data_IF_153169835734
#
_entry.id   IF_153169835734
#
_cell.length_a   1.000
_cell.length_b   1.000
_cell.length_c   1.000
_cell.angle_alpha   90.00
_cell.angle_beta   90.00
_cell.angle_gamma   90.00
#
_symmetry.space_group_name_H-M   'P 1'
#
loop_
_entity.id
_entity.type
_entity.pdbx_description
1 polymer ?
#
# COMPACT_ATOMS: atom_id res chain seq x y z
N UNK A 1 -8.87 -0.73 -13.34
CA UNK A 1 -8.90 -1.12 -11.97
C UNK A 1 -8.65 -0.79 -10.77
N UNK A 2 -9.46 -0.90 -9.85
CA UNK A 2 -9.36 -0.70 -8.37
C UNK A 2 -7.75 -1.01 -8.38
N UNK A 3 -6.84 -0.46 -7.80
CA UNK A 3 -5.68 -0.90 -7.87
C UNK A 3 -5.23 -0.42 -5.97
N UNK A 4 -4.84 -1.35 -5.19
CA UNK A 4 -4.88 -0.61 -3.70
C UNK A 4 -3.06 -0.46 -3.53
N UNK A 5 -2.27 0.70 -3.47
CA UNK A 5 -0.96 0.29 -3.63
C UNK A 5 -0.22 0.54 -1.91
N UNK A 6 0.63 -0.19 -1.98
CA UNK A 6 1.43 -0.41 -1.01
C UNK A 6 2.13 1.39 -0.63
N UNK A 7 2.53 0.87 0.71
CA UNK A 7 3.40 2.48 1.17
C UNK A 7 4.63 3.06 0.16
N UNK A 8 5.29 1.50 -0.31
CA UNK A 8 6.73 1.75 -0.90
C UNK A 8 6.21 1.99 -1.79
N UNK A 9 5.26 1.93 -3.06
CA UNK A 9 5.08 2.90 -4.31
C UNK A 9 4.70 4.17 -4.28
N UNK A 10 4.64 5.06 -2.76
CA UNK A 10 4.54 6.32 -2.73
C UNK A 10 5.80 7.10 -1.99
N UNK A 11 6.90 6.16 -2.08
CA UNK A 11 8.27 6.09 -1.46
C UNK A 11 8.84 7.49 -2.02
N UNK A 12 9.02 7.98 -3.26
CA UNK A 12 9.23 8.13 -4.47
C UNK A 12 8.60 9.74 -4.60
N UNK A 13 7.62 9.75 -3.10
CA UNK A 13 6.87 11.22 -3.03
C UNK A 13 7.56 11.80 -2.53
N UNK A 14 8.29 11.60 -1.62
CA UNK A 14 9.19 12.11 -0.33
C UNK A 14 10.15 11.78 -0.88
N UNK A 15 10.90 11.71 -2.01
CA UNK A 15 12.10 11.62 -2.66
C UNK A 15 13.31 10.10 -2.29
N UNK A 16 12.57 9.42 -1.90
CA UNK A 16 13.15 8.00 -1.70
C UNK A 16 13.12 7.09 -2.97
N UNK A 17 14.07 6.62 -3.37
CA UNK A 17 14.50 5.92 -4.84
C UNK A 17 14.00 4.63 -4.36
N UNK A 18 13.21 3.75 -4.35
CA UNK A 18 13.23 2.34 -5.05
C UNK A 18 14.29 1.73 -5.75
N UNK A 19 14.35 0.43 -5.80
CA UNK A 19 15.56 -0.21 -6.92
C UNK A 19 14.28 -0.89 -7.37
N UNK A 20 14.76 -0.97 -8.92
CA UNK A 20 13.90 -1.41 -10.02
C UNK A 20 12.37 -0.67 -10.27
N UNK A 21 12.45 0.43 -9.34
CA UNK A 21 10.86 1.03 -8.91
C UNK A 21 11.06 2.69 -9.80
N UNK A 22 9.93 2.60 -11.17
CA UNK A 22 10.42 4.05 -11.79
C UNK A 22 9.55 5.34 -10.83
N UNK A 23 10.33 6.23 -10.72
CA UNK A 23 9.89 7.48 -9.62
C UNK A 23 8.69 7.78 -10.03
N UNK A 24 8.32 8.07 -11.41
CA UNK A 24 6.96 8.04 -11.75
C UNK A 24 5.64 7.26 -11.75
N UNK A 25 5.71 5.98 -11.20
CA UNK A 25 5.02 4.72 -11.41
C UNK A 25 3.71 4.96 -10.65
N UNK A 26 3.50 6.07 -9.94
CA UNK A 26 2.21 6.62 -9.03
C UNK A 26 1.52 7.22 -10.53
N UNK A 27 1.97 8.14 -11.48
CA UNK A 27 1.54 8.67 -12.37
C UNK A 27 1.50 7.65 -13.23
N UNK A 28 1.91 6.80 -13.55
CA UNK A 28 1.84 6.14 -14.82
C UNK A 28 0.75 5.11 -14.99
N UNK A 29 0.37 4.38 -13.39
CA UNK A 29 -0.72 3.69 -12.82
C UNK A 29 -2.19 4.93 -12.91
N UNK A 30 -1.68 6.00 -12.83
CA UNK A 30 -2.74 6.48 -12.77
C UNK A 30 -3.36 6.68 -14.18
N UNK A 31 -2.38 7.11 -15.20
CA UNK A 31 -3.01 6.96 -16.53
C UNK A 31 -3.45 6.67 -17.52
N UNK A 32 -3.51 4.95 -16.71
CA UNK A 32 -4.22 3.44 -17.53
C UNK A 32 -5.95 3.09 -16.76
N UNK A 33 -6.35 4.19 -16.65
CA UNK A 33 -7.63 3.78 -16.30
C UNK A 33 -7.60 3.21 -15.02
N UNK A 34 -7.01 2.99 -14.24
CA UNK A 34 -6.97 3.03 -12.98
C UNK A 34 -7.71 3.83 -11.84
N UNK A 35 -8.20 3.40 -10.74
CA UNK A 35 -8.63 3.98 -9.97
C UNK A 35 -7.71 3.62 -8.42
N UNK A 36 -6.61 4.16 -8.37
CA UNK A 36 -5.70 4.59 -7.11
C UNK A 36 -6.08 4.10 -5.89
N UNK A 37 -6.26 3.75 -5.03
CA UNK A 37 -6.15 3.59 -3.84
C UNK A 37 -5.33 3.55 -2.56
N UNK A 38 -5.22 3.68 -1.36
CA UNK A 38 -4.01 3.66 -0.85
C UNK A 38 -4.94 3.59 0.81
N UNK A 39 -4.05 2.70 1.58
CA UNK A 39 -4.51 2.66 2.96
C UNK A 39 -4.14 3.91 3.87
N UNK A 40 -4.81 4.31 4.47
CA UNK A 40 -4.42 5.89 5.26
C UNK A 40 -3.12 5.67 6.22
N UNK A 41 -2.90 4.63 6.84
CA UNK A 41 -1.52 3.82 7.89
C UNK A 41 -0.43 4.40 6.93
N UNK A 42 -0.79 3.94 5.74
CA UNK A 42 0.49 4.12 4.18
C UNK A 42 1.26 5.94 4.64
N UNK A 43 -0.09 6.80 4.70
CA UNK A 43 0.51 8.21 5.04
C UNK A 43 1.28 8.51 6.50
N UNK A 44 0.75 8.11 7.53
CA UNK A 44 1.77 7.56 8.96
C UNK A 44 3.17 6.91 8.59
N UNK A 45 3.06 5.47 7.88
CA UNK A 45 4.64 5.01 7.61
C UNK A 45 5.28 5.75 6.68
N UNK A 46 4.71 6.51 5.51
CA UNK A 46 5.86 7.74 4.56
C UNK A 46 6.27 8.59 5.65
N UNK A 47 5.59 8.88 6.41
CA UNK A 47 6.03 10.34 7.52
C UNK A 47 6.91 9.29 8.35
N UNK A 48 6.60 8.01 8.53
CA UNK A 48 7.71 7.46 9.58
C UNK A 48 9.04 7.37 9.24
N UNK A 49 9.39 6.94 7.59
CA UNK A 49 10.00 6.53 6.76
C UNK A 49 10.82 8.20 6.42
N UNK A 50 10.15 9.04 6.23
CA UNK A 50 10.71 10.14 6.45
C UNK A 50 11.31 10.78 7.28
N UNK A 51 10.60 10.69 8.25
CA UNK A 51 11.46 11.02 9.63
C UNK A 51 12.93 10.38 9.90
N UNK A 52 12.72 8.81 9.22
CA UNK A 52 14.29 8.03 10.01
C UNK A 52 15.49 8.81 8.30
N UNK A 53 15.36 9.20 7.59
CA UNK A 53 15.71 9.88 6.43
C UNK A 53 16.02 11.27 6.42
N UNK A 54 15.62 11.26 7.20
CA UNK A 54 15.65 13.27 7.64
C UNK A 54 16.99 13.55 8.72
N UNK A 55 16.71 12.50 10.30
CA UNK A 55 17.86 12.44 10.74
C UNK A 55 19.00 11.64 10.13
N UNK A 56 19.04 10.58 9.25
CA UNK A 56 20.28 10.74 8.57
C UNK A 56 20.94 11.32 7.87
N UNK A 57 20.55 12.17 7.34
CA UNK A 57 20.65 13.36 6.48
C UNK A 57 20.49 13.26 4.86
N UNK A 58 20.10 12.05 5.16
CA UNK A 58 19.71 11.95 3.39
C UNK A 58 18.27 12.34 3.00
N UNK A 59 17.17 13.30 3.34
CA UNK A 59 16.62 13.89 3.10
C UNK A 59 16.27 14.99 3.89
N UNK A 60 15.80 16.17 2.96
CA UNK A 60 15.08 17.92 3.68
C UNK A 60 13.88 17.10 3.94
N UNK A 61 13.41 17.76 5.32
CA UNK A 61 12.25 18.35 5.74
C UNK A 61 11.14 18.88 4.81
N UNK A 62 11.98 19.86 4.22
CA UNK A 62 10.57 20.28 3.09
C UNK A 62 9.92 19.28 1.71
N UNK A 63 11.10 18.52 1.44
CA UNK A 63 10.86 17.70 0.60
C UNK A 63 9.81 16.16 0.80
N UNK A 64 9.74 16.17 2.51
CA UNK A 64 9.19 14.85 2.86
C UNK A 64 7.84 15.85 3.28
N UNK A 65 7.64 16.99 3.84
CA UNK A 65 6.28 17.41 3.95
C UNK A 65 5.51 17.85 2.50
N UNK A 66 6.17 18.42 1.55
CA UNK A 66 5.52 18.45 0.20
C UNK A 66 5.67 16.99 -0.25
N UNK A 67 5.97 15.67 -0.08
CA UNK A 67 5.52 14.77 -0.76
C UNK A 67 4.25 14.35 -0.07
N UNK A 68 4.38 14.17 1.12
CA UNK A 68 3.29 13.61 1.88
C UNK A 68 1.58 14.68 1.54
N UNK A 69 2.20 16.11 1.55
CA UNK A 69 0.70 16.55 0.93
C UNK A 69 0.09 16.69 -0.29
N UNK A 70 1.24 16.37 -0.95
CA UNK A 70 1.39 15.89 -2.18
C UNK A 70 0.19 14.45 -2.50
N UNK A 71 0.48 13.46 -1.56
CA UNK A 71 -0.51 12.33 -1.46
C UNK A 71 -1.50 12.45 -0.94
N UNK A 72 -1.67 13.34 0.48
CA UNK A 72 -2.60 13.49 1.52
C UNK A 72 -4.27 14.00 0.60
N UNK A 73 -3.54 15.24 -0.58
CA UNK A 73 -4.34 16.40 -0.76
C UNK A 73 -4.86 15.82 -2.23
N UNK A 74 -4.27 14.67 -3.17
CA UNK A 74 -4.69 14.19 -4.39
C UNK A 74 -5.95 13.98 -4.33
N UNK A 75 -6.99 14.41 -5.01
CA UNK A 75 -8.18 13.74 -5.36
C UNK A 75 -8.51 12.82 -6.47
N UNK A 76 -7.10 12.31 -7.08
CA UNK A 76 -7.20 11.06 -7.96
C UNK A 76 -6.97 10.13 -7.00
N UNK A 77 -6.53 10.20 -5.64
CA UNK A 77 -6.03 9.09 -4.76
C UNK A 77 -7.26 8.97 -3.71
N UNK A 78 -7.78 7.47 -3.92
CA UNK A 78 -8.87 7.34 -2.44
C UNK A 78 -8.13 6.82 -1.46
N UNK A 79 -8.65 7.67 -0.41
CA UNK A 79 -8.11 6.91 0.99
C UNK A 79 -8.90 5.76 1.48
N UNK A 80 -8.77 4.83 2.36
CA UNK A 80 -9.39 3.66 2.85
C UNK A 80 -8.87 4.11 4.16
N UNK A 81 -10.22 4.66 5.42
CA UNK A 81 -9.52 4.39 6.82
C UNK A 81 -9.51 3.30 7.33
N UNK A 82 -8.49 3.26 8.06
CA UNK A 82 -8.28 1.65 8.87
C UNK A 82 -9.06 1.80 9.92
N UNK A 83 -10.08 2.56 10.47
CA UNK A 83 -10.91 2.37 11.07
C UNK A 83 -12.47 2.04 10.58
N UNK A 84 -12.57 1.43 9.46
CA UNK A 84 -14.20 1.11 8.81
C UNK A 84 -13.68 -0.38 9.71
N UNK A 85 -14.94 -0.63 9.78
CA UNK A 85 -15.29 -2.11 10.58
C UNK A 85 -14.92 -3.06 10.19
N UNK A 86 -15.57 -3.06 8.61
CA UNK A 86 -14.97 -4.41 7.72
C UNK A 86 -12.82 -3.91 7.37
N UNK A 87 -12.43 -3.36 7.80
CA UNK A 87 -10.85 -3.34 7.19
C UNK A 87 -10.58 -3.76 8.87
N UNK A 88 -10.93 -3.25 9.84
CA UNK A 88 -10.46 -3.87 11.31
C UNK A 88 -10.69 -5.72 11.31
N UNK A 89 -11.94 -5.86 11.06
CA UNK A 89 -12.37 -6.86 11.65
C UNK A 89 -11.63 -7.94 10.34
N UNK A 90 -10.83 -7.56 9.35
CA UNK A 90 -10.33 -8.21 9.01
C UNK A 90 -8.87 -8.38 8.85
N UNK A 91 -8.28 -7.65 9.07
CA UNK A 91 -7.09 -7.33 10.05
C UNK A 91 -6.47 -8.07 11.42
N UNK A 92 -7.43 -8.49 12.02
CA UNK A 92 -7.54 -9.03 13.04
C UNK A 92 -7.25 -10.20 12.99
N UNK A 93 -8.08 -11.06 11.84
CA UNK A 93 -7.97 -12.16 11.36
C UNK A 93 -6.41 -12.77 10.71
N UNK A 94 -6.21 -11.55 9.38
CA UNK A 94 -4.71 -11.46 9.14
C UNK A 94 -3.89 -11.57 9.82
N UNK A 95 -3.87 -11.12 11.35
CA UNK A 95 -2.55 -11.26 12.39
C UNK A 95 -2.12 -12.72 12.64
N UNK A 96 -3.20 -13.73 12.31
CA UNK A 96 -2.37 -15.02 12.63
C UNK A 96 -1.62 -15.46 11.32
N UNK A 97 -1.54 -14.70 10.54
CA UNK A 97 -0.81 -15.14 8.97
C UNK A 97 0.33 -13.71 9.15
N UNK A 98 0.53 -12.69 9.35
CA UNK A 98 1.37 -11.93 9.15
C UNK A 98 1.39 -10.91 10.84
N UNK A 99 2.96 -11.19 10.83
CA UNK A 99 3.43 -9.90 11.93
C UNK A 99 3.02 -8.93 11.95
N UNK A 100 3.58 -8.15 11.11
CA UNK A 100 3.26 -6.57 11.37
C UNK A 100 1.80 -6.50 11.00
N UNK A 101 1.41 -5.20 11.88
CA UNK A 101 -0.22 -5.17 11.94
C UNK A 101 -0.41 -4.18 10.82
N UNK A 102 0.37 -3.67 10.48
CA UNK A 102 0.43 -2.37 9.31
C UNK A 102 0.32 -3.19 8.21
N UNK A 103 0.39 -4.01 8.08
CA UNK A 103 0.44 -4.88 6.97
C UNK A 103 -0.38 -5.27 6.69
N UNK A 104 -0.99 -5.87 7.62
CA UNK A 104 -2.42 -6.78 7.63
C UNK A 104 -3.55 -5.81 7.42
N UNK A 105 -3.39 -4.08 8.05
CA UNK A 105 -4.36 -3.02 7.60
C UNK A 105 -4.18 -3.18 5.83
N UNK A 106 -3.36 -2.75 5.01
CA UNK A 106 -2.86 -2.55 4.09
C UNK A 106 -3.76 -3.67 3.33
N UNK A 107 -2.87 -5.01 3.45
CA UNK A 107 -3.66 -6.12 2.94
C UNK A 107 -5.47 -6.44 3.37
N UNK A 108 -5.65 -6.14 4.23
CA UNK A 108 -7.45 -6.35 4.69
C UNK A 108 -7.69 -4.82 3.81
N UNK A 109 -7.40 -3.81 3.76
CA UNK A 109 -7.84 -2.50 2.89
C UNK A 109 -7.94 -2.91 1.39
N UNK A 110 -6.90 -3.38 0.80
CA UNK A 110 -7.15 -4.06 -0.47
C UNK A 110 -7.76 -5.28 -0.80
N UNK A 111 -7.87 -5.99 0.29
CA UNK A 111 -8.87 -7.42 0.28
C UNK A 111 -10.60 -6.69 -0.16
N UNK A 112 -11.12 -5.82 0.99
CA UNK A 112 -12.29 -5.42 0.85
C UNK A 112 -12.77 -4.35 -0.40
N UNK A 113 -12.02 -3.41 -0.45
CA UNK A 113 -12.19 -2.64 -1.77
C UNK A 113 -11.49 -2.76 -3.26
N UNK A 114 -10.70 -3.49 -3.48
CA UNK A 114 -10.03 -3.14 -4.84
C UNK A 114 -9.90 -4.67 -5.34
N UNK A 115 -9.31 -4.54 -6.39
CA UNK A 115 -9.20 -5.65 -7.20
C UNK A 115 -7.56 -5.83 -7.08
N UNK A 116 -7.01 -5.12 -7.02
CA UNK A 116 -5.67 -5.84 -6.50
C UNK A 116 -4.55 -5.34 -5.68
N UNK A 117 -3.90 -5.87 -5.07
CA UNK A 117 -2.92 -5.50 -4.22
C UNK A 117 -1.56 -5.29 -4.60
N UNK A 118 -1.02 -4.17 -5.04
CA UNK A 118 0.47 -3.28 -5.07
C UNK A 118 1.66 -4.13 -4.13
N UNK A 119 2.07 -4.36 -4.46
CA UNK A 119 3.34 -4.70 -3.36
C UNK A 119 4.29 -5.10 -3.71
N UNK A 120 5.82 -5.07 -3.10
CA UNK A 120 6.83 -5.65 -2.91
C UNK A 120 7.20 -6.46 -1.64
N UNK A 121 6.42 -6.49 -0.58
CA UNK A 121 6.39 -7.36 0.70
C UNK A 121 6.53 -9.10 0.30
N UNK A 122 7.67 -9.32 0.68
CA UNK A 122 7.87 -10.45 0.43
C UNK A 122 7.24 -11.56 1.10
N UNK A 123 6.34 -11.61 2.61
CA UNK A 123 5.97 -12.13 3.25
C UNK A 123 4.32 -12.13 2.96
N UNK A 124 4.17 -10.99 2.61
CA UNK A 124 2.53 -10.61 1.78
C UNK A 124 2.55 -11.66 0.46
N UNK A 125 3.42 -11.53 -0.47
CA UNK A 125 3.75 -12.78 -1.71
C UNK A 125 3.47 -13.90 -0.81
N UNK A 126 4.28 -14.15 0.14
CA UNK A 126 4.58 -15.89 0.51
C UNK A 126 3.43 -16.51 0.72
N UNK A 127 2.25 -15.62 1.35
CA UNK A 127 1.10 -15.70 1.97
C UNK A 127 0.03 -16.84 1.08
N UNK A 128 0.22 -16.29 -0.15
CA UNK A 128 -0.30 -16.71 -1.65
C UNK A 128 -0.05 -18.47 -1.14
N UNK A 129 1.12 -18.73 -0.79
CA UNK A 129 0.86 -20.23 -0.48
C UNK A 129 0.72 -20.98 0.48
N UNK A 130 -0.08 -20.61 1.33
CA UNK A 130 -0.66 -20.80 2.52
C UNK A 130 -2.14 -20.78 2.52
N UNK A 131 -2.58 -22.52 2.30
CA UNK A 131 -3.91 -23.29 2.12
C UNK A 131 -5.01 -22.59 2.13
N UNK A 132 -4.96 -21.97 4.14
CA UNK A 132 -5.40 -21.38 4.56
C UNK A 132 -6.11 -19.90 4.36
N UNK A 133 -4.65 -19.34 4.03
CA UNK A 133 -4.84 -17.97 3.68
C UNK A 133 -6.23 -17.82 2.12
N UNK A 134 -5.43 -18.70 1.46
CA UNK A 134 -6.31 -18.87 0.05
C UNK A 134 -7.96 -19.01 0.65
N UNK A 135 -8.07 -19.79 1.09
CA UNK A 135 -9.63 -20.40 1.69
C UNK A 135 -10.16 -19.16 2.03
N UNK A 136 -9.12 -18.55 2.90
CA UNK A 136 -9.98 -16.73 3.74
C UNK A 136 -10.18 -15.85 2.55
N UNK A 137 -8.89 -15.92 1.58
CA UNK A 137 -9.52 -15.04 0.35
C UNK A 137 -10.54 -15.01 -0.74
N UNK A 138 -10.54 -16.57 -1.08
CA UNK A 138 -11.79 -16.75 -2.06
C UNK A 138 -13.03 -16.73 -0.91
N UNK A 139 -13.28 -16.51 0.19
CA UNK A 139 -14.49 -16.20 0.51
C UNK A 139 -14.67 -14.79 1.34
N UNK A 140 -13.63 -13.70 0.49
CA UNK A 140 -14.03 -12.18 0.79
C UNK A 140 -13.74 -11.82 -0.79
N UNK A 141 -13.08 -11.91 -1.42
CA UNK A 141 -12.75 -11.32 -2.91
C UNK A 141 -12.09 -12.40 -4.00
N UNK A 142 -12.91 -13.56 -4.40
CA UNK A 142 -12.18 -14.31 -5.25
C UNK A 142 -11.33 -14.18 -6.46
N UNK A 143 -11.58 -12.69 -6.78
CA UNK A 143 -11.04 -12.33 -7.63
C UNK A 143 -9.72 -11.41 -7.61
N UNK A 144 -9.42 -11.37 -6.33
CA UNK A 144 -8.18 -10.76 -5.59
C UNK A 144 -7.04 -10.99 -5.84
N UNK A 145 -6.11 -10.12 -6.50
CA UNK A 145 -4.65 -10.42 -6.73
C UNK A 145 -3.63 -9.74 -5.87
N UNK A 146 -2.81 -10.06 -5.85
CA UNK A 146 -1.52 -9.78 -4.86
C UNK A 146 -0.56 -10.03 -6.21
N UNK A 147 0.04 -8.64 -5.95
CA UNK A 147 1.09 -8.37 -7.53
C UNK A 147 2.32 -7.95 -7.30
N UNK A 148 3.50 -7.92 -7.55
CA UNK A 148 4.51 -6.38 -7.66
C UNK A 148 4.23 -5.70 -8.77
N UNK A 149 5.62 -5.15 -9.07
CA UNK A 149 5.07 -3.66 -10.48
C UNK A 149 4.07 -4.46 -11.37
N UNK A 150 3.26 -3.94 -11.97
CA UNK A 150 2.04 -4.29 -13.04
C UNK A 150 2.97 -4.16 -14.10
N UNK A 151 3.42 -5.17 -15.18
CA UNK A 151 3.54 -5.13 -16.42
C UNK A 151 3.56 -4.00 -17.04
N UNK A 152 3.63 -3.12 -17.08
CA UNK A 152 3.66 -1.67 -17.52
C UNK A 152 3.74 -1.82 -19.46
#
# INVERSE_FOLDING_TARGET
MKLLLDTTYLLPAIGITIKNLPKNMLIELMRKDNQIFISEISIFELSAKGAKYIIEGNLLIDRVIKGIKAITYNEAITKISVHEATVLLKAFKLRKFLDDFIDCLILSSALNFCDVLITEDIEIHNLTKNKEFNKLLASINPKFKIQKTPEI
#
